data_IF_445237647035
#
_entry.id   IF_445237647035
#
_cell.length_a   1.000
_cell.length_b   1.000
_cell.length_c   1.000
_cell.angle_alpha   90.00
_cell.angle_beta   90.00
_cell.angle_gamma   90.00
#
_symmetry.space_group_name_H-M   'P 1'
#
loop_
_entity.id
_entity.type
_entity.pdbx_description
1 polymer ?
#
# COMPACT_ATOMS: atom_id res chain seq x y z
N UNK A 1 -20.83 55.83 -47.39
CA UNK A 1 -19.78 54.32 -46.88
C UNK A 1 -20.69 53.14 -46.27
N UNK A 2 -20.65 52.27 -47.40
CA UNK A 2 -21.58 50.88 -47.34
C UNK A 2 -20.08 50.06 -47.85
N UNK A 3 -19.27 49.72 -46.89
CA UNK A 3 -18.25 48.89 -47.05
C UNK A 3 -18.97 47.49 -46.27
N UNK A 4 -19.19 46.30 -47.69
CA UNK A 4 -19.50 45.01 -47.17
C UNK A 4 -18.70 44.21 -46.20
N UNK A 5 -17.76 44.60 -45.53
CA UNK A 5 -17.16 44.19 -44.05
C UNK A 5 -17.56 44.87 -42.58
N UNK A 6 -19.06 45.94 -43.08
CA UNK A 6 -19.55 46.35 -41.87
C UNK A 6 -20.41 45.14 -41.46
N UNK A 7 -20.64 44.32 -42.58
CA UNK A 7 -21.89 43.13 -42.36
C UNK A 7 -21.09 42.04 -41.25
N UNK A 8 -20.55 41.85 -42.02
CA UNK A 8 -19.20 41.02 -41.30
C UNK A 8 -18.70 41.17 -39.81
N UNK A 9 -18.80 42.11 -39.17
CA UNK A 9 -18.71 42.47 -38.14
C UNK A 9 -19.94 43.58 -37.07
N UNK A 10 -21.15 43.30 -37.52
CA UNK A 10 -22.92 43.72 -36.96
C UNK A 10 -22.59 42.80 -35.98
N UNK A 11 -22.81 41.66 -36.23
CA UNK A 11 -22.85 41.06 -34.80
C UNK A 11 -22.20 40.77 -33.40
N UNK A 12 -20.99 41.74 -33.65
CA UNK A 12 -19.52 42.09 -32.79
C UNK A 12 -20.65 43.55 -32.15
N UNK A 13 -21.57 44.60 -32.52
CA UNK A 13 -21.74 45.67 -32.40
C UNK A 13 -23.65 44.98 -31.71
N UNK A 14 -24.25 43.94 -32.00
CA UNK A 14 -25.35 43.93 -31.39
C UNK A 14 -25.24 43.22 -30.08
N UNK A 15 -25.77 44.19 -29.00
CA UNK A 15 -25.91 43.36 -27.68
C UNK A 15 -27.05 43.17 -27.39
N UNK A 16 -27.31 41.82 -27.17
CA UNK A 16 -28.57 41.58 -26.66
C UNK A 16 -28.91 41.74 -25.40
N UNK A 17 -30.39 42.27 -25.58
CA UNK A 17 -30.89 42.73 -24.29
C UNK A 17 -31.88 41.05 -23.31
N UNK A 18 -31.55 40.27 -22.41
CA UNK A 18 -32.05 39.32 -21.76
C UNK A 18 -33.63 39.49 -21.91
N UNK A 19 -34.68 38.59 -22.15
CA UNK A 19 -35.44 38.78 -22.32
C UNK A 19 -36.36 38.68 -20.40
N UNK A 20 -36.97 39.01 -19.64
CA UNK A 20 -37.68 38.49 -18.52
C UNK A 20 -38.21 37.19 -18.36
N UNK A 21 -37.06 36.11 -18.15
CA UNK A 21 -37.32 34.84 -17.66
C UNK A 21 -38.00 35.03 -16.29
N UNK A 22 -37.02 34.08 -15.55
CA UNK A 22 -37.75 33.29 -13.96
C UNK A 22 -38.04 34.81 -12.96
N UNK A 23 -38.92 34.53 -11.79
CA UNK A 23 -38.77 35.63 -10.93
C UNK A 23 -37.62 35.57 -10.64
N UNK A 24 -36.22 34.56 -9.85
CA UNK A 24 -35.72 34.79 -9.32
C UNK A 24 -34.82 35.85 -9.91
N UNK A 25 -34.28 36.75 -9.07
CA UNK A 25 -33.17 37.59 -9.40
C UNK A 25 -32.26 37.04 -9.28
N UNK A 26 -31.25 37.56 -9.71
CA UNK A 26 -29.33 36.94 -10.02
C UNK A 26 -28.78 38.05 -9.96
N UNK A 27 -28.94 38.53 -8.53
CA UNK A 27 -27.97 39.71 -8.57
C UNK A 27 -26.24 39.46 -8.68
N UNK A 28 -25.77 40.48 -8.81
CA UNK A 28 -24.23 40.44 -9.15
C UNK A 28 -23.51 40.25 -7.69
N UNK A 29 -23.28 39.21 -7.28
CA UNK A 29 -22.13 38.11 -5.74
C UNK A 29 -20.89 39.49 -5.59
N UNK A 30 -20.63 40.43 -5.66
CA UNK A 30 -19.72 41.48 -5.40
C UNK A 30 -19.23 41.64 -3.71
N UNK A 31 -17.95 40.88 -3.31
CA UNK A 31 -17.68 41.36 -1.40
C UNK A 31 -17.36 42.31 -1.49
N UNK A 32 -18.43 43.04 -0.18
CA UNK A 32 -17.66 44.76 0.42
C UNK A 32 -16.08 44.50 0.57
N UNK A 33 -15.37 43.51 0.80
CA UNK A 33 -13.95 43.69 0.84
C UNK A 33 -13.44 44.03 -0.69
N UNK A 34 -13.82 43.89 -1.51
CA UNK A 34 -13.67 44.23 -2.96
C UNK A 34 -13.65 46.09 -3.19
N UNK A 35 -14.87 46.42 -2.91
CA UNK A 35 -15.24 48.03 -2.88
C UNK A 35 -14.57 48.85 -2.15
N UNK A 36 -14.44 48.07 -0.92
CA UNK A 36 -13.11 48.91 0.07
C UNK A 36 -12.20 48.79 -0.26
N UNK A 37 -11.29 47.87 -0.69
CA UNK A 37 -9.87 47.85 -0.88
C UNK A 37 -9.72 48.51 -2.55
N UNK A 38 -10.96 48.88 -3.49
CA UNK A 38 -10.48 50.33 -5.01
C UNK A 38 -10.69 51.52 -4.27
N UNK A 39 -11.60 51.25 -2.92
CA UNK A 39 -11.81 52.81 -2.51
C UNK A 39 -10.22 53.16 -1.81
N UNK A 40 -9.15 52.41 -1.11
CA UNK A 40 -8.58 52.25 -0.30
C UNK A 40 -7.61 52.84 -1.80
N UNK A 41 -7.30 52.15 -2.41
CA UNK A 41 -6.37 51.75 -3.46
C UNK A 41 -6.55 53.47 -4.31
N UNK A 42 -7.77 53.80 -4.48
CA UNK A 42 -8.18 55.33 -4.88
C UNK A 42 -7.49 56.84 -4.11
N UNK A 43 -7.97 56.31 -2.55
CA UNK A 43 -7.34 57.40 -1.62
C UNK A 43 -5.77 56.97 -1.21
N UNK A 44 -5.15 55.74 -1.37
CA UNK A 44 -4.04 55.50 -0.67
C UNK A 44 -2.94 54.60 -1.13
N UNK A 45 -1.46 55.51 -1.77
CA UNK A 45 -0.69 54.90 -2.90
C UNK A 45 -0.31 53.73 -2.32
N UNK A 46 -0.33 53.24 -0.94
CA UNK A 46 0.78 52.41 -0.72
C UNK A 46 0.75 50.99 -1.23
N UNK A 47 1.65 50.62 -1.84
CA UNK A 47 1.92 49.61 -2.30
C UNK A 47 1.50 48.35 -1.26
N UNK A 48 1.09 47.65 -1.22
CA UNK A 48 1.28 46.23 -0.68
C UNK A 48 2.36 45.62 -1.02
N UNK A 49 3.42 45.14 0.02
CA UNK A 49 4.63 44.19 -0.31
C UNK A 49 3.88 42.62 -1.05
N UNK A 50 4.42 42.58 -2.21
CA UNK A 50 4.21 41.21 -2.86
C UNK A 50 5.20 40.08 -2.82
N UNK A 51 4.75 38.99 -2.53
CA UNK A 51 5.62 38.20 -2.71
C UNK A 51 7.26 38.44 -3.73
N UNK A 52 6.93 38.87 -4.70
CA UNK A 52 7.93 39.07 -5.50
C UNK A 52 8.90 40.33 -4.55
N UNK A 53 8.70 41.20 -4.09
CA UNK A 53 9.37 42.25 -3.15
C UNK A 53 10.35 41.75 -2.53
N UNK A 54 9.48 40.47 -1.48
CA UNK A 54 10.22 39.17 -0.75
C UNK A 54 10.88 38.22 -1.23
N UNK A 55 10.83 38.01 -2.53
CA UNK A 55 11.65 37.25 -3.04
C UNK A 55 13.63 38.06 -3.45
N UNK A 56 13.10 38.96 -3.72
CA UNK A 56 13.99 39.97 -3.74
C UNK A 56 14.82 41.02 -2.90
N UNK A 57 14.45 40.76 -1.81
CA UNK A 57 15.20 40.80 -0.26
C UNK A 57 15.73 39.44 0.32
N UNK A 58 14.93 38.49 -0.37
CA UNK A 58 15.73 37.30 0.31
C UNK A 58 16.63 36.47 -0.66
N UNK A 59 17.42 37.05 -1.49
CA UNK A 59 18.07 36.87 -1.99
C UNK A 59 17.68 36.34 -3.87
N UNK A 60 16.58 36.66 -4.14
CA UNK A 60 16.28 36.62 -5.67
C UNK A 60 15.97 35.47 -6.04
N UNK A 61 15.85 35.30 -7.25
CA UNK A 61 15.60 34.08 -7.98
C UNK A 61 16.04 32.77 -7.71
N UNK A 62 15.65 31.92 -7.54
CA UNK A 62 16.75 30.90 -7.86
C UNK A 62 17.26 30.34 -6.37
N UNK A 63 17.03 31.57 -5.12
CA UNK A 63 17.83 31.27 -4.02
C UNK A 63 16.73 31.47 -2.82
N UNK A 64 15.27 31.99 -3.21
CA UNK A 64 14.30 32.08 -2.29
C UNK A 64 13.85 30.96 -2.31
N UNK A 65 13.07 30.25 -1.31
CA UNK A 65 11.69 28.99 -1.49
C UNK A 65 10.83 29.78 -0.79
N UNK A 66 9.62 30.16 -1.18
CA UNK A 66 8.64 30.26 -0.77
C UNK A 66 7.97 29.09 -0.33
N UNK A 67 7.48 29.45 0.65
CA UNK A 67 6.36 28.44 1.90
C UNK A 67 5.13 28.54 1.33
N UNK A 68 4.81 27.49 0.94
CA UNK A 68 3.41 27.13 0.31
C UNK A 68 2.34 27.51 1.87
N UNK A 69 3.03 27.09 2.88
CA UNK A 69 2.10 26.61 4.11
C UNK A 69 1.44 28.20 5.04
N UNK A 70 2.67 28.89 4.48
CA UNK A 70 2.74 30.92 5.33
C UNK A 70 0.94 30.88 5.17
N UNK A 71 0.24 30.97 4.35
CA UNK A 71 -0.80 31.82 4.11
C UNK A 71 -1.88 30.98 4.75
N UNK A 72 -1.80 29.21 4.92
CA UNK A 72 -3.11 28.98 5.00
C UNK A 72 -3.77 29.28 6.29
N UNK A 73 -4.73 28.97 6.41
CA UNK A 73 -6.16 29.70 7.44
C UNK A 73 -6.52 28.28 8.14
N UNK A 74 -5.51 28.59 9.71
CA UNK A 74 -6.05 26.94 10.15
C UNK A 74 -6.15 27.33 11.66
N UNK A 75 -7.25 26.85 12.41
CA UNK A 75 -7.68 27.06 13.84
C UNK A 75 -6.11 27.85 14.90
N UNK A 76 -4.85 27.05 14.94
CA UNK A 76 -3.64 27.55 15.64
C UNK A 76 -2.80 27.71 14.63
N UNK A 77 -2.17 28.88 14.18
CA UNK A 77 -0.85 28.87 13.87
C UNK A 77 0.31 28.05 13.89
N UNK A 78 0.43 27.96 15.03
CA UNK A 78 1.28 26.69 15.02
C UNK A 78 1.82 25.40 14.65
N UNK A 79 0.48 24.94 14.46
CA UNK A 79 0.30 23.78 13.76
C UNK A 79 0.63 23.91 11.73
N UNK A 80 0.86 25.18 11.43
CA UNK A 80 0.93 25.35 9.85
C UNK A 80 2.36 24.33 9.09
N UNK A 81 3.43 24.71 10.34
CA UNK A 81 4.53 24.07 9.78
C UNK A 81 4.65 22.03 10.44
N UNK A 82 3.54 21.87 10.80
CA UNK A 82 3.53 20.40 11.18
C UNK A 82 3.21 19.50 9.45
N UNK A 83 3.91 18.53 9.66
CA UNK A 83 3.82 17.35 8.80
C UNK A 83 3.11 16.26 9.02
N UNK A 84 1.71 16.13 8.12
CA UNK A 84 1.01 15.05 8.16
C UNK A 84 1.09 13.67 7.81
N UNK A 85 1.51 12.82 8.45
CA UNK A 85 1.81 11.83 8.03
C UNK A 85 0.63 10.65 6.85
N UNK A 86 1.51 10.22 6.06
CA UNK A 86 0.34 9.93 4.81
C UNK A 86 0.07 8.21 4.45
N UNK A 87 1.35 7.54 5.11
CA UNK A 87 1.00 6.18 4.78
C UNK A 87 2.02 6.04 6.77
N UNK A 88 0.62 4.99 7.04
CA UNK A 88 0.63 3.95 8.28
C UNK A 88 0.58 2.78 7.88
N UNK A 89 1.57 1.67 8.51
CA UNK A 89 1.60 0.04 8.35
C UNK A 89 0.99 -0.43 6.51
N UNK A 90 1.17 0.15 5.61
CA UNK A 90 0.72 0.14 4.38
C UNK A 90 -0.57 0.60 3.68
N UNK A 91 -1.32 1.38 4.71
CA UNK A 91 -2.06 1.84 4.64
C UNK A 91 -2.20 3.92 4.12
N UNK A 92 -3.36 4.36 3.96
CA UNK A 92 -3.27 5.90 3.35
C UNK A 92 -3.86 6.36 5.16
N UNK A 93 -3.29 7.24 5.45
CA UNK A 93 -4.03 7.74 6.54
C UNK A 93 -5.08 9.07 6.26
N UNK A 94 -5.31 9.34 4.95
CA UNK A 94 -6.58 10.23 4.59
C UNK A 94 -7.53 9.47 4.57
N UNK A 95 -7.61 8.22 4.36
CA UNK A 95 -8.71 7.29 4.26
C UNK A 95 -9.41 7.23 5.50
N UNK A 96 -8.60 7.78 6.79
CA UNK A 96 -9.42 7.21 7.74
C UNK A 96 -9.32 8.49 8.88
N UNK A 97 -9.36 9.77 7.89
CA UNK A 97 -9.87 10.95 8.38
C UNK A 97 -10.84 11.71 8.21
N UNK A 98 -11.86 11.55 9.12
CA UNK A 98 -13.18 11.37 9.37
C UNK A 98 -13.39 12.06 10.89
N UNK A 99 -14.70 13.60 10.71
CA UNK A 99 -15.15 13.92 11.92
C UNK A 99 -15.64 13.18 13.26
N UNK A 100 -16.14 11.97 12.82
CA UNK A 100 -16.72 11.15 13.30
C UNK A 100 -16.19 10.29 13.93
N UNK A 101 -15.09 10.14 13.66
CA UNK A 101 -14.37 8.57 13.61
C UNK A 101 -13.95 7.71 15.27
N UNK A 102 -14.05 9.04 16.15
CA UNK A 102 -14.55 8.28 17.35
C UNK A 102 -15.77 7.89 18.23
N UNK A 103 -16.62 8.36 17.24
CA UNK A 103 -17.59 7.59 17.58
C UNK A 103 -18.29 6.19 16.76
N UNK A 104 -17.85 6.55 15.84
CA UNK A 104 -17.37 4.85 14.95
C UNK A 104 -16.59 3.79 15.59
N UNK A 105 -15.32 4.11 15.94
CA UNK A 105 -14.61 3.64 16.73
C UNK A 105 -15.23 2.83 18.03
N UNK A 106 -16.23 3.54 18.68
CA UNK A 106 -16.47 3.59 19.89
C UNK A 106 -17.96 2.26 19.65
N UNK A 107 -18.51 2.46 18.76
CA UNK A 107 -19.91 1.75 17.95
C UNK A 107 -18.69 -0.17 17.90
N UNK A 108 -17.53 -0.03 17.01
CA UNK A 108 -16.92 -1.12 16.66
C UNK A 108 -16.52 -1.88 18.13
N UNK A 109 -16.13 -1.70 19.11
CA UNK A 109 -15.09 -1.40 20.47
C UNK A 109 -16.49 -2.41 20.97
N UNK A 110 -17.73 -2.09 21.05
CA UNK A 110 -18.97 -2.06 21.71
C UNK A 110 -19.29 -3.46 21.10
N UNK A 111 -19.21 -3.45 19.33
CA UNK A 111 -19.01 -4.98 18.92
C UNK A 111 -18.78 -5.93 19.20
N UNK A 112 -17.37 -5.56 18.97
CA UNK A 112 -16.43 -6.69 19.08
C UNK A 112 -16.44 -7.08 20.89
N UNK A 113 -16.76 -6.37 22.10
CA UNK A 113 -16.97 -6.79 23.01
C UNK A 113 -18.12 -7.76 23.90
N UNK A 114 -19.08 -7.41 22.19
CA UNK A 114 -20.21 -8.39 22.52
C UNK A 114 -19.82 -9.76 21.73
N UNK A 115 -18.85 -10.19 20.77
CA UNK A 115 -18.18 -10.86 19.94
C UNK A 115 -17.27 -11.71 20.73
N UNK A 116 -16.78 -11.11 21.69
CA UNK A 116 -15.57 -11.43 22.50
C UNK A 116 -16.12 -12.21 23.77
N UNK A 117 -17.31 -11.98 24.02
CA UNK A 117 -18.03 -12.41 24.99
C UNK A 117 -18.74 -13.71 24.36
N UNK A 118 -19.43 -13.75 23.34
CA UNK A 118 -19.60 -14.79 22.31
C UNK A 118 -18.66 -16.32 22.56
N UNK A 119 -17.87 -15.02 22.04
CA UNK A 119 -16.41 -16.76 21.43
C UNK A 119 -15.85 -16.84 22.92
N UNK A 120 -16.54 -17.93 23.45
CA UNK A 120 -15.33 -18.07 24.05
C UNK A 120 -14.05 -18.98 24.16
N UNK A 121 -13.16 -18.31 25.10
CA UNK A 121 -11.98 -18.41 24.81
C UNK A 121 -11.60 -19.80 24.78
N UNK A 122 -12.77 -20.79 24.49
CA UNK A 122 -12.24 -22.46 24.33
C UNK A 122 -11.50 -22.58 22.51
N UNK A 123 -11.06 -22.10 22.15
CA UNK A 123 -10.57 -22.18 21.41
C UNK A 123 -9.25 -22.97 21.69
N UNK A 124 -9.95 -24.19 22.69
CA UNK A 124 -8.44 -25.22 22.57
C UNK A 124 -8.66 -26.35 21.62
N UNK A 125 -7.62 -25.62 20.84
CA UNK A 125 -6.91 -26.43 19.65
C UNK A 125 -6.46 -27.65 20.10
N UNK A 126 -7.87 -28.50 20.30
CA UNK A 126 -7.73 -30.03 20.33
C UNK A 126 -7.43 -30.56 18.94
N UNK A 127 -6.47 -30.17 18.66
CA UNK A 127 -5.02 -31.01 18.37
C UNK A 127 -4.69 -32.18 18.80
N UNK A 128 -5.47 -33.21 19.19
CA UNK A 128 -4.72 -34.78 19.54
C UNK A 128 -3.22 -34.60 19.54
N UNK A 129 -2.63 -34.81 20.93
CA UNK A 129 -1.77 -34.36 20.92
C UNK A 129 -0.69 -35.47 20.27
N UNK A 130 -0.14 -35.14 19.39
CA UNK A 130 0.08 -36.40 18.77
C UNK A 130 0.99 -37.30 20.32
N UNK A 131 0.71 -38.60 20.32
CA UNK A 131 1.49 -39.87 21.44
C UNK A 131 2.54 -39.88 21.37
N UNK A 132 3.09 -39.58 22.35
CA UNK A 132 4.77 -39.45 22.67
C UNK A 132 5.48 -40.77 21.75
N UNK A 133 4.77 -41.99 21.44
CA UNK A 133 5.49 -42.97 20.49
C UNK A 133 5.23 -42.23 18.66
N UNK A 134 4.06 -41.60 18.68
CA UNK A 134 3.72 -40.86 17.06
C UNK A 134 4.95 -40.03 16.96
N UNK A 135 5.41 -39.06 18.53
CA UNK A 135 6.25 -38.05 17.91
C UNK A 135 7.69 -39.09 18.26
N UNK A 136 7.72 -39.71 18.40
CA UNK A 136 9.13 -40.52 17.95
C UNK A 136 9.22 -41.46 16.79
N UNK A 137 7.71 -41.66 16.23
CA UNK A 137 8.29 -42.52 14.53
C UNK A 137 8.07 -41.23 13.94
N UNK A 138 7.37 -40.37 14.32
CA UNK A 138 7.60 -39.06 13.01
C UNK A 138 9.18 -37.94 13.14
N UNK A 139 9.84 -38.45 14.12
CA UNK A 139 10.75 -37.65 14.43
C UNK A 139 11.76 -38.70 13.20
N UNK A 140 11.75 -39.82 13.71
CA UNK A 140 12.74 -41.38 12.79
C UNK A 140 12.29 -40.96 10.96
N UNK A 141 10.98 -40.76 10.92
CA UNK A 141 10.62 -40.25 9.22
C UNK A 141 11.23 -39.76 8.82
N UNK A 142 10.99 -38.19 9.99
CA UNK A 142 12.24 -37.16 9.25
C UNK A 142 13.81 -37.14 9.40
N UNK A 143 14.38 -37.78 10.31
CA UNK A 143 15.61 -38.08 10.00
C UNK A 143 15.85 -38.85 8.77
N UNK A 144 14.95 -39.96 8.59
CA UNK A 144 15.16 -40.99 7.24
C UNK A 144 15.42 -40.33 5.75
N UNK A 145 14.01 -39.53 5.65
CA UNK A 145 13.56 -38.34 4.81
C UNK A 145 15.28 -37.44 4.48
N UNK A 146 15.41 -37.25 5.85
CA UNK A 146 16.70 -36.36 5.58
C UNK A 146 17.73 -36.76 5.11
N UNK A 147 18.27 -38.14 5.54
CA UNK A 147 19.34 -38.59 5.07
C UNK A 147 19.09 -39.25 3.46
N UNK A 148 18.15 -39.62 3.21
CA UNK A 148 18.05 -40.05 1.60
C UNK A 148 17.58 -38.47 1.06
N UNK A 149 17.45 -37.18 1.37
CA UNK A 149 17.52 -36.28 0.32
C UNK A 149 19.02 -35.82 0.49
N UNK A 150 20.25 -36.39 1.57
CA UNK A 150 21.82 -36.01 1.43
C UNK A 150 22.01 -36.92 0.53
N UNK A 151 22.20 -38.12 0.80
CA UNK A 151 22.61 -39.18 -0.55
C UNK A 151 22.11 -39.55 -1.70
N UNK A 152 20.99 -38.53 -2.13
CA UNK A 152 20.52 -38.27 -2.99
C UNK A 152 21.42 -36.92 -4.05
N UNK A 153 21.36 -35.61 -3.14
CA UNK A 153 22.08 -34.95 -3.94
C UNK A 153 23.91 -35.11 -3.66
N UNK A 154 24.41 -36.03 -2.62
CA UNK A 154 25.38 -36.74 -3.01
C UNK A 154 25.71 -37.63 -4.55
N UNK A 155 24.75 -38.15 -4.93
CA UNK A 155 24.76 -39.35 -6.14
C UNK A 155 24.77 -37.92 -7.20
N UNK A 156 23.67 -37.04 -6.93
CA UNK A 156 23.67 -36.46 -8.13
C UNK A 156 25.09 -35.33 -8.63
N UNK A 157 25.57 -34.92 -7.77
CA UNK A 157 26.60 -33.71 -7.74
C UNK A 157 27.68 -34.34 -8.41
N UNK A 158 28.03 -36.04 -7.75
CA UNK A 158 29.09 -37.01 -8.65
C UNK A 158 28.87 -37.20 -9.96
N UNK A 159 27.64 -37.69 -10.53
CA UNK A 159 27.12 -37.77 -11.59
C UNK A 159 27.65 -36.71 -12.46
N UNK A 160 27.40 -35.43 -12.13
CA UNK A 160 27.33 -34.42 -12.80
C UNK A 160 29.48 -33.76 -12.86
N UNK A 161 30.13 -34.77 -11.99
CA UNK A 161 31.67 -34.41 -12.10
C UNK A 161 32.48 -36.03 -12.57
N UNK A 162 31.57 -36.84 -12.86
CA UNK A 162 31.90 -38.09 -13.21
C UNK A 162 30.74 -38.52 -13.82
N UNK A 163 31.16 -39.74 -14.73
CA UNK A 163 30.50 -40.80 -15.43
C UNK A 163 29.85 -41.43 -14.60
N UNK A 164 28.59 -41.65 -14.32
CA UNK A 164 27.85 -43.17 -13.68
C UNK A 164 28.22 -44.21 -14.20
N UNK A 165 28.96 -45.01 -13.36
CA UNK A 165 28.93 -46.29 -13.90
C UNK A 165 27.44 -47.28 -13.96
N UNK A 166 27.23 -48.07 -15.03
CA UNK A 166 25.97 -48.44 -15.39
C UNK A 166 25.93 -49.96 -14.52
N UNK A 167 24.82 -50.38 -13.33
CA UNK A 167 25.21 -51.26 -12.01
C UNK A 167 25.24 -52.61 -12.81
N UNK A 168 24.94 -52.72 -13.99
CA UNK A 168 25.34 -54.13 -14.88
C UNK A 168 27.09 -54.28 -14.67
N UNK A 169 27.78 -53.16 -14.40
CA UNK A 169 29.34 -53.59 -14.09
C UNK A 169 29.45 -54.45 -12.30
N UNK A 170 28.50 -53.63 -11.49
CA UNK A 170 28.96 -53.84 -10.05
C UNK A 170 27.73 -55.31 -8.85
N UNK A 171 27.68 -56.65 -10.28
CA UNK A 171 26.75 -57.11 -9.65
C UNK A 171 26.93 -58.06 -8.77
N UNK A 172 27.95 -58.32 -8.12
CA UNK A 172 28.44 -58.67 -6.87
C UNK A 172 28.17 -57.92 -5.53
N UNK A 173 28.46 -56.22 -5.65
CA UNK A 173 28.60 -55.43 -4.54
C UNK A 173 26.39 -55.03 -4.83
N UNK A 174 26.01 -55.06 -5.59
CA UNK A 174 24.97 -55.41 -5.90
C UNK A 174 24.10 -55.99 -5.03
N UNK A 175 24.25 -57.48 -5.03
CA UNK A 175 23.85 -58.49 -4.83
C UNK A 175 23.49 -57.92 -3.27
N UNK A 176 24.87 -58.32 -2.73
CA UNK A 176 25.20 -57.47 -1.12
C UNK A 176 24.56 -57.08 -0.51
N UNK A 177 24.33 -55.78 -1.34
CA UNK A 177 23.49 -54.27 -1.34
C UNK A 177 22.02 -54.63 -1.10
N UNK A 178 21.39 -55.34 -1.76
CA UNK A 178 20.00 -55.50 -1.72
C UNK A 178 19.78 -56.64 -0.61
N UNK A 179 20.67 -57.50 -0.82
CA UNK A 179 19.90 -58.40 0.41
C UNK A 179 20.59 -57.95 2.10
N UNK A 180 21.08 -56.61 1.86
CA UNK A 180 21.28 -56.07 3.41
C UNK A 180 20.02 -55.39 3.56
N UNK A 181 19.65 -54.71 2.12
CA UNK A 181 18.02 -53.92 2.58
C UNK A 181 16.81 -54.71 2.31
N UNK A 182 16.14 -55.61 2.17
CA UNK A 182 15.59 -56.50 1.95
C UNK A 182 15.76 -57.16 3.08
N UNK A 183 16.76 -57.28 4.16
CA UNK A 183 16.68 -57.76 5.86
C UNK A 183 16.21 -56.65 6.37
N UNK A 184 16.80 -55.42 6.34
CA UNK A 184 16.46 -54.28 6.81
C UNK A 184 14.64 -54.21 6.53
N UNK A 185 14.02 -54.39 5.84
CA UNK A 185 13.22 -54.09 5.49
C UNK A 185 11.98 -55.40 6.02
N UNK A 186 12.58 -56.37 6.55
CA UNK A 186 11.76 -57.80 7.43
C UNK A 186 11.77 -58.52 5.96
N UNK A 187 12.50 -58.63 4.89
CA UNK A 187 12.25 -59.71 4.00
C UNK A 187 12.81 -60.42 3.48
N UNK A 188 12.72 -61.73 3.78
CA UNK A 188 14.09 -63.02 3.40
C UNK A 188 14.46 -62.97 2.32
N UNK A 189 16.08 -62.74 1.90
CA UNK A 189 16.28 -62.55 0.29
C UNK A 189 16.30 -63.81 0.00
N UNK A 190 15.86 -64.78 0.10
CA UNK A 190 16.20 -66.01 -0.18
C UNK A 190 14.95 -66.56 -0.91
N UNK A 191 14.17 -65.72 -0.64
CA UNK A 191 12.55 -66.46 -1.98
C UNK A 191 12.88 -65.50 -2.73
N UNK A 192 13.93 -64.81 -3.15
CA UNK A 192 14.13 -63.71 -4.52
C UNK A 192 15.11 -64.93 -5.58
N UNK A 193 15.54 -65.80 -4.88
CA UNK A 193 16.58 -66.22 -5.71
C UNK A 193 16.40 -67.94 -6.00
N UNK A 194 15.07 -68.03 -7.03
CA UNK A 194 14.74 -69.04 -7.50
C UNK A 194 14.94 -68.96 -9.14
#
# INVERSE_FOLDING_TARGET
>A
MKSKKINDCLDRFHVEIPTPGDQKEGPPSMPQAVLEAKAKQAAEKEKRTTEKDLENENGGAGVYSASLKMNYILAHDEWKEDIMPEILDKHNVFNFVDPDILNRLEELEREEGIRQAEVDDDVEMGGMELTPEEQKTLAQIRKKKSLLIQQHRIKKITAESRPTVRRIFDKDEFTKRVWRQLSELGIDPRRATN
#
